data_IF_505826377742
#
_entry.id   IF_505826377742
#
_cell.length_a   1.000
_cell.length_b   1.000
_cell.length_c   1.000
_cell.angle_alpha   90.00
_cell.angle_beta   90.00
_cell.angle_gamma   90.00
#
_symmetry.space_group_name_H-M   'P 1'
#
loop_
_entity.id
_entity.type
_entity.pdbx_description
1 polymer ?
#
# COMPACT_ATOMS: atom_id res chain seq x y z
N UNK A 1 39.73 -17.38 -12.74
CA UNK A 1 38.30 -16.70 -11.99
C UNK A 1 38.40 -15.92 -10.98
N UNK A 2 39.39 -16.03 -10.06
CA UNK A 2 40.60 -14.90 -8.68
C UNK A 2 40.47 -13.73 -9.95
N UNK A 3 41.25 -13.62 -10.56
CA UNK A 3 41.64 -12.55 -11.25
C UNK A 3 40.88 -11.40 -11.93
N UNK A 4 39.97 -12.19 -12.33
CA UNK A 4 38.72 -11.80 -13.16
C UNK A 4 37.88 -10.90 -11.86
N UNK A 5 37.76 -11.41 -10.93
CA UNK A 5 36.63 -10.98 -9.80
C UNK A 5 37.68 -9.71 -8.76
N UNK A 6 38.48 -10.37 -9.31
CA UNK A 6 39.21 -9.23 -8.53
C UNK A 6 39.86 -7.67 -9.22
N UNK A 7 39.81 -7.36 -10.21
CA UNK A 7 39.64 -6.89 -11.14
C UNK A 7 38.73 -5.78 -11.00
N UNK A 8 39.10 -4.37 -10.92
CA UNK A 8 38.12 -3.19 -10.33
C UNK A 8 37.16 -2.43 -11.21
N UNK A 9 37.27 -2.69 -12.16
CA UNK A 9 36.14 -2.41 -13.27
C UNK A 9 35.39 -3.47 -13.67
N UNK A 10 35.55 -5.15 -13.28
CA UNK A 10 34.21 -5.38 -13.21
C UNK A 10 33.43 -5.52 -11.74
N UNK A 11 34.38 -4.84 -10.79
CA UNK A 11 33.54 -4.81 -9.21
C UNK A 11 32.62 -3.26 -9.89
N UNK A 12 33.04 -2.38 -10.79
CA UNK A 12 32.58 -1.47 -11.40
C UNK A 12 31.27 -1.64 -11.85
N UNK A 13 31.41 -2.83 -12.81
CA UNK A 13 30.40 -2.92 -13.57
C UNK A 13 28.96 -3.63 -12.35
N UNK A 14 29.85 -4.60 -11.66
CA UNK A 14 28.62 -5.11 -10.90
C UNK A 14 27.58 -4.00 -9.57
N UNK A 15 28.50 -2.99 -9.80
CA UNK A 15 28.25 -2.16 -8.53
C UNK A 15 27.11 -0.72 -9.38
N UNK A 16 26.86 -1.35 -10.59
CA UNK A 16 25.84 -0.44 -11.20
C UNK A 16 24.24 -1.78 -11.02
N UNK A 17 24.60 -2.98 -10.93
CA UNK A 17 23.43 -3.69 -11.08
C UNK A 17 23.09 -3.60 -8.86
N UNK A 18 24.01 -3.00 -8.21
CA UNK A 18 23.48 -2.66 -6.58
C UNK A 18 22.70 -1.29 -6.88
N UNK A 19 23.09 -0.59 -7.92
CA UNK A 19 23.08 1.04 -7.81
C UNK A 19 21.26 0.97 -8.57
N UNK A 20 21.11 -0.16 -9.34
CA UNK A 20 19.38 -1.03 -9.70
C UNK A 20 18.62 -0.88 -8.81
N UNK A 21 19.10 -2.47 -8.14
CA UNK A 21 18.22 -2.67 -6.73
C UNK A 21 17.97 -1.50 -5.37
N UNK A 22 19.07 -0.47 -5.68
CA UNK A 22 18.47 0.52 -5.00
C UNK A 22 18.00 1.32 -5.33
N UNK A 23 17.70 1.59 -6.89
CA UNK A 23 16.59 2.24 -7.21
C UNK A 23 15.38 1.64 -7.43
N UNK A 24 14.97 0.45 -7.43
CA UNK A 24 14.21 -0.38 -7.44
C UNK A 24 13.40 -0.05 -5.90
N UNK A 25 14.40 -0.22 -5.09
CA UNK A 25 13.32 -0.26 -3.56
C UNK A 25 13.13 1.67 -3.54
N UNK A 26 14.02 2.56 -3.87
CA UNK A 26 13.06 3.66 -3.93
C UNK A 26 11.91 3.80 -5.13
N UNK A 27 11.57 3.24 -5.84
CA UNK A 27 10.78 3.08 -6.68
C UNK A 27 9.36 2.45 -5.93
N UNK A 28 9.71 1.25 -5.29
CA UNK A 28 8.32 0.96 -4.29
C UNK A 28 8.25 2.04 -3.21
N UNK A 29 9.16 2.36 -2.79
CA UNK A 29 9.13 3.74 -1.57
C UNK A 29 7.95 4.51 -2.42
N UNK A 30 8.39 5.13 -3.58
CA UNK A 30 7.36 5.93 -4.28
C UNK A 30 6.26 5.48 -4.80
N UNK A 31 6.20 4.38 -4.94
CA UNK A 31 4.73 3.38 -5.45
C UNK A 31 3.82 3.42 -4.06
N UNK A 32 3.90 3.22 -2.91
CA UNK A 32 3.62 2.64 -1.94
C UNK A 32 3.17 4.33 -1.05
N UNK A 33 3.73 5.05 -1.25
CA UNK A 33 3.57 6.74 -0.92
C UNK A 33 2.16 7.20 -1.90
N UNK A 34 2.18 6.87 -2.96
CA UNK A 34 0.72 7.27 -3.95
C UNK A 34 0.00 5.94 -3.98
N UNK A 35 0.49 4.56 -3.73
CA UNK A 35 -1.11 3.76 -3.78
C UNK A 35 -0.71 2.91 -2.66
N UNK A 36 -2.29 2.52 -2.10
CA UNK A 36 -2.34 1.01 -1.31
C UNK A 36 -1.71 0.22 -2.23
N UNK A 37 -0.72 -1.18 -1.52
CA UNK A 37 -0.57 -2.48 -2.61
C UNK A 37 -1.14 -3.29 -1.84
N UNK A 38 -2.22 -4.00 -2.69
CA UNK A 38 -2.92 -5.00 -1.89
C UNK A 38 -2.17 -6.50 -2.98
N UNK A 39 -1.82 -7.10 -2.26
CA UNK A 39 -1.69 -8.57 -2.60
C UNK A 39 -2.34 -9.42 -3.58
N UNK A 40 -2.39 -9.99 -4.28
CA UNK A 40 -3.24 -10.94 -5.11
C UNK A 40 -3.51 -12.12 -3.99
N UNK A 41 -5.08 -12.94 -3.85
CA UNK A 41 -5.34 -14.00 -3.22
C UNK A 41 -3.95 -14.91 -2.87
N UNK A 42 -3.71 -15.21 -1.88
CA UNK A 42 -2.95 -16.75 -1.80
C UNK A 42 -1.21 -16.09 -2.15
N UNK A 43 -0.77 -14.98 -2.78
CA UNK A 43 -0.06 -14.75 -3.83
C UNK A 43 1.44 -14.24 -2.71
N UNK A 44 1.01 -13.47 -1.52
CA UNK A 44 1.67 -13.03 -1.28
C UNK A 44 2.95 -13.92 -0.04
N UNK A 45 3.11 -15.02 -0.13
CA UNK A 45 4.02 -16.14 0.79
C UNK A 45 5.14 -16.04 -0.52
N UNK A 46 4.27 -16.61 -1.50
CA UNK A 46 5.60 -16.57 -2.88
C UNK A 46 6.12 -15.36 -3.52
N UNK A 47 5.56 -14.36 -3.35
CA UNK A 47 6.58 -12.57 -3.33
C UNK A 47 7.36 -12.40 -2.43
N UNK A 48 7.16 -13.30 -1.06
CA UNK A 48 7.98 -13.10 -0.10
C UNK A 48 9.36 -13.74 -0.34
N UNK A 49 8.94 -15.06 -0.84
CA UNK A 49 9.85 -15.95 -0.81
C UNK A 49 11.57 -15.60 -2.14
N UNK A 50 10.31 -15.02 -3.42
CA UNK A 50 11.23 -14.81 -4.37
C UNK A 50 12.12 -13.25 -4.18
N UNK A 51 11.22 -12.73 -3.23
CA UNK A 51 11.88 -11.27 -2.59
C UNK A 51 12.92 -10.99 -2.07
N UNK A 52 12.64 -12.43 -1.15
CA UNK A 52 13.88 -12.17 -0.32
C UNK A 52 15.05 -12.89 -0.83
N UNK A 53 15.29 -14.42 -1.69
CA UNK A 53 16.20 -14.48 -3.07
C UNK A 53 17.08 -13.43 -3.53
N UNK A 54 16.07 -12.75 -3.88
CA UNK A 54 16.50 -11.93 -4.75
C UNK A 54 17.43 -10.76 -3.78
N UNK A 55 16.68 -10.22 -2.94
CA UNK A 55 17.26 -9.08 -2.29
C UNK A 55 18.47 -10.14 -1.47
N UNK A 56 18.58 -11.45 -0.83
CA UNK A 56 20.04 -12.08 -0.46
C UNK A 56 21.03 -12.13 -2.18
N UNK A 57 20.83 -12.00 -3.03
CA UNK A 57 21.70 -12.17 -4.38
C UNK A 57 22.10 -11.07 -4.05
N UNK A 58 21.32 -9.68 -4.33
CA UNK A 58 21.88 -8.31 -4.77
C UNK A 58 22.85 -7.68 -2.95
N UNK A 59 22.64 -8.69 -1.48
CA UNK A 59 23.42 -8.27 -0.89
C UNK A 59 24.70 -8.69 -0.81
N UNK A 60 24.65 -10.15 -1.72
CA UNK A 60 26.28 -10.85 -1.77
C UNK A 60 27.00 -10.23 -2.71
N UNK A 61 26.20 -9.18 -4.18
CA UNK A 61 26.94 -8.36 -4.71
C UNK A 61 27.25 -7.45 -4.32
N UNK A 62 26.31 -6.49 -3.40
CA UNK A 62 26.66 -5.11 -2.77
C UNK A 62 28.17 -5.34 -1.76
N UNK A 63 28.12 -6.67 -1.02
CA UNK A 63 29.13 -7.56 -0.08
C UNK A 63 30.53 -7.52 -0.84
N UNK A 64 30.31 -7.83 -1.91
CA UNK A 64 31.37 -8.38 -3.38
C UNK A 64 31.81 -6.61 -3.62
N UNK A 65 31.19 -5.73 -3.62
CA UNK A 65 31.62 -4.04 -4.07
C UNK A 65 31.54 -3.68 -3.40
N UNK A 66 31.93 -3.63 -1.58
CA UNK A 66 31.76 -2.43 -0.77
C UNK A 66 32.77 -1.42 -0.76
N UNK A 67 33.94 -1.85 -1.42
CA UNK A 67 35.16 -1.11 -1.62
C UNK A 67 34.99 0.31 -2.46
N UNK A 68 34.24 -0.10 -3.62
CA UNK A 68 33.40 0.83 -4.71
C UNK A 68 32.63 2.31 -3.74
N UNK A 69 32.47 3.21 -4.53
CA UNK A 69 32.57 4.39 -4.24
C UNK A 69 30.78 4.72 -4.31
N UNK A 70 30.38 3.90 -5.16
CA UNK A 70 28.72 3.46 -5.49
C UNK A 70 28.43 2.78 -4.35
N UNK A 71 28.56 1.28 -3.79
CA UNK A 71 28.26 0.49 -2.96
C UNK A 71 28.43 1.49 -1.29
N UNK A 72 29.36 2.41 -1.17
CA UNK A 72 29.60 3.13 0.06
C UNK A 72 28.38 3.81 0.06
N UNK A 73 28.28 4.66 -1.23
CA UNK A 73 27.00 5.79 -1.15
C UNK A 73 26.07 5.00 -0.59
N UNK A 74 25.39 4.12 -1.81
CA UNK A 74 24.51 3.09 -1.46
C UNK A 74 24.20 2.56 -0.52
N UNK A 75 25.08 2.20 0.73
CA UNK A 75 24.99 1.52 2.03
C UNK A 75 24.35 2.62 3.14
N UNK A 76 24.74 4.25 2.57
CA UNK A 76 24.54 5.22 3.76
C UNK A 76 23.06 5.91 3.08
N UNK A 77 22.64 5.64 1.80
CA UNK A 77 21.30 6.08 1.51
C UNK A 77 20.16 5.42 1.48
N UNK A 78 20.70 3.85 1.88
CA UNK A 78 19.38 3.06 1.87
C UNK A 78 18.76 2.41 3.38
N UNK A 79 19.41 2.95 3.92
CA UNK A 79 18.55 2.97 5.08
C UNK A 79 17.60 4.13 5.45
N UNK A 80 17.81 5.47 5.18
CA UNK A 80 16.40 6.44 5.11
C UNK A 80 15.40 6.19 3.92
N UNK A 81 15.54 5.17 2.93
CA UNK A 81 15.06 5.41 1.60
C UNK A 81 14.18 4.31 2.74
N UNK A 82 14.69 3.30 3.20
CA UNK A 82 13.81 2.22 4.05
C UNK A 82 12.67 2.71 5.13
N UNK A 83 13.53 3.83 5.71
CA UNK A 83 12.44 4.10 6.81
C UNK A 83 11.00 5.01 6.37
N UNK A 84 11.10 5.43 5.11
CA UNK A 84 10.22 5.65 4.30
C UNK A 84 9.31 5.07 3.76
N UNK A 85 10.25 3.90 3.39
CA UNK A 85 9.36 2.58 3.07
C UNK A 85 8.84 2.07 4.11
N UNK A 86 9.18 2.14 5.21
CA UNK A 86 8.52 1.24 6.63
C UNK A 86 7.58 2.17 7.08
N UNK A 87 7.76 3.27 7.09
CA UNK A 87 6.72 4.88 7.11
C UNK A 87 5.10 4.70 6.56
N UNK A 88 5.33 4.51 5.13
CA UNK A 88 4.34 4.19 4.26
C UNK A 88 3.34 3.10 4.35
N UNK A 89 4.32 2.21 4.97
CA UNK A 89 3.83 0.71 4.44
C UNK A 89 3.35 0.36 6.08
N UNK A 90 3.81 1.07 7.06
CA UNK A 90 3.15 0.50 8.58
C UNK A 90 1.66 0.71 9.08
N UNK A 91 1.04 1.17 8.65
CA UNK A 91 -0.32 0.98 9.02
C UNK A 91 -0.86 0.33 7.87
N UNK A 92 -0.64 0.02 6.80
CA UNK A 92 -1.05 -1.13 5.84
C UNK A 92 -0.89 -2.80 6.47
N UNK A 93 0.05 -2.92 7.05
CA UNK A 93 0.58 -4.03 7.60
C UNK A 93 1.23 -4.74 6.41
N UNK A 94 1.74 -3.95 5.55
CA UNK A 94 2.65 -4.72 4.21
C UNK A 94 3.91 -5.37 4.78
N UNK A 95 4.32 -5.92 5.75
CA UNK A 95 5.54 -6.03 6.19
C UNK A 95 6.36 -6.83 5.29
N UNK A 96 5.62 -7.42 4.32
CA UNK A 96 6.70 -8.53 3.02
C UNK A 96 7.35 -7.67 2.50
N UNK A 97 6.96 -6.49 1.97
CA UNK A 97 7.80 -5.21 1.32
C UNK A 97 8.76 -4.78 2.25
N UNK A 98 9.05 -4.63 3.73
CA UNK A 98 9.87 -3.85 4.41
C UNK A 98 11.02 -4.54 4.74
N UNK A 99 10.37 -6.16 4.81
CA UNK A 99 11.87 -7.15 5.56
C UNK A 99 12.99 -6.74 4.95
N UNK A 100 12.55 -7.76 3.81
CA UNK A 100 13.67 -7.87 2.93
C UNK A 100 14.75 -6.71 2.75
N UNK A 101 14.47 -5.41 2.04
CA UNK A 101 15.43 -4.39 2.10
C UNK A 101 15.78 -4.09 3.23
N UNK A 102 14.82 -3.56 4.39
CA UNK A 102 15.44 -3.63 5.53
C UNK A 102 16.52 -4.17 6.48
N UNK A 103 16.40 -5.61 6.41
CA UNK A 103 17.72 -6.62 6.31
C UNK A 103 19.09 -6.30 5.80
N UNK A 104 18.79 -6.33 4.28
CA UNK A 104 20.27 -5.87 3.46
C UNK A 104 20.27 -4.38 3.90
N UNK A 105 19.42 -3.49 3.94
CA UNK A 105 20.21 -1.83 4.27
C UNK A 105 21.13 -1.70 5.83
N UNK A 106 20.69 -2.70 6.73
CA UNK A 106 21.41 -3.06 7.88
C UNK A 106 22.49 -3.50 7.52
N UNK A 107 22.70 -4.55 7.29
CA UNK A 107 23.85 -5.61 6.54
C UNK A 107 24.92 -4.78 6.27
N UNK A 108 24.63 -4.29 4.91
CA UNK A 108 25.82 -3.34 3.93
C UNK A 108 25.91 -1.96 4.69
N UNK A 109 25.28 -1.46 5.44
CA UNK A 109 25.53 -0.08 6.14
C UNK A 109 26.64 -0.29 7.52
N UNK A 110 26.83 -1.52 7.92
CA UNK A 110 28.06 -2.32 8.54
C UNK A 110 29.18 -2.42 7.74
N UNK A 111 29.08 -3.10 7.14
CA UNK A 111 30.15 -4.34 5.81
C UNK A 111 30.48 -2.99 5.03
N UNK A 112 29.83 -2.23 4.56
CA UNK A 112 31.03 -1.14 3.67
C UNK A 112 31.90 -0.79 4.09
N UNK A 113 33.15 -0.86 3.16
CA UNK A 113 34.39 0.11 3.64
C UNK A 113 34.00 1.60 3.45
N UNK A 114 32.91 1.99 4.51
CA UNK A 114 32.56 3.30 4.61
C UNK A 114 33.69 3.71 6.07
N UNK A 115 34.13 4.94 6.34
CA UNK A 115 34.93 5.67 7.75
C UNK A 115 34.13 5.44 8.54
N UNK A 116 34.97 4.59 9.80
CA UNK A 116 33.76 4.48 11.32
C UNK A 116 33.47 5.62 11.88
N UNK A 117 33.97 6.91 11.73
CA UNK A 117 33.61 7.74 12.32
C UNK A 117 32.23 7.93 11.44
N UNK A 118 31.98 7.97 9.86
CA UNK A 118 30.67 8.01 9.24
C UNK A 118 29.76 7.32 9.82
N UNK A 119 30.01 5.88 10.18
CA UNK A 119 29.14 4.98 10.56
C UNK A 119 28.53 5.01 11.83
N UNK A 120 29.71 5.37 12.66
CA UNK A 120 29.05 5.93 14.06
C UNK A 120 27.90 7.22 14.00
N UNK A 121 28.76 8.37 13.24
CA UNK A 121 27.31 9.62 13.07
C UNK A 121 26.01 9.19 12.32
N UNK A 122 26.05 8.70 11.81
CA UNK A 122 25.15 8.42 10.50
C UNK A 122 24.28 6.84 11.00
N UNK A 123 24.97 6.47 12.02
CA UNK A 123 23.90 5.29 13.08
C UNK A 123 23.18 5.80 14.40
N UNK A 124 23.70 6.95 14.99
CA UNK A 124 23.06 7.34 15.77
C UNK A 124 21.62 8.55 15.69
N UNK A 125 22.23 9.10 14.11
CA UNK A 125 21.43 9.68 13.16
C UNK A 125 20.14 8.87 13.07
N UNK A 126 20.26 7.28 12.40
CA UNK A 126 19.19 6.81 11.70
C UNK A 126 18.54 5.61 13.44
N UNK A 127 19.23 5.78 13.95
CA UNK A 127 18.56 5.35 15.21
C UNK A 127 17.39 6.00 15.71
N UNK A 128 18.08 7.71 16.14
CA UNK A 128 17.02 8.91 16.48
C UNK A 128 15.92 8.98 14.99
N UNK A 129 16.05 8.85 14.04
CA UNK A 129 15.41 9.07 12.86
C UNK A 129 13.68 7.55 13.26
N UNK A 130 14.35 6.69 13.16
CA UNK A 130 13.72 5.42 13.56
C UNK A 130 13.08 5.45 14.82
N UNK A 131 13.56 5.50 15.59
CA UNK A 131 12.71 5.96 16.59
C UNK A 131 11.49 6.78 16.96
N UNK A 132 12.23 8.41 16.85
CA UNK A 132 11.79 9.49 16.75
C UNK A 132 10.75 9.56 15.95
N UNK A 133 10.80 8.88 14.79
CA UNK A 133 10.09 9.29 13.49
C UNK A 133 8.96 7.98 13.19
N UNK A 134 9.10 6.61 13.95
CA UNK A 134 7.80 6.07 14.41
C UNK A 134 7.06 6.26 15.61
N UNK A 135 7.80 7.14 16.49
CA UNK A 135 6.63 7.60 17.86
C UNK A 135 6.20 8.74 17.21
N UNK A 136 6.36 9.60 16.40
CA UNK A 136 5.70 10.82 15.91
C UNK A 136 4.62 10.30 15.02
N UNK A 137 4.96 9.44 14.09
CA UNK A 137 4.11 8.76 13.07
C UNK A 137 2.88 8.09 13.91
N UNK A 138 2.88 7.51 14.95
CA UNK A 138 2.62 6.64 15.82
C UNK A 138 1.07 8.24 16.79
N UNK A 139 1.93 8.48 16.65
CA UNK A 139 1.00 10.08 17.83
C UNK A 139 0.39 10.28 16.14
N UNK A 140 0.63 11.38 15.59
CA UNK A 140 -0.04 11.32 14.61
C UNK A 140 -1.21 10.60 14.10
N UNK A 141 -1.29 9.41 13.76
CA UNK A 141 -2.10 8.80 14.04
C UNK A 141 -3.49 8.63 14.48
N UNK A 142 -3.02 8.70 16.15
CA UNK A 142 -3.65 8.77 17.38
C UNK A 142 -4.52 10.18 17.19
N UNK A 143 -3.58 11.17 16.94
CA UNK A 143 -4.33 12.28 16.78
C UNK A 143 -5.14 12.85 15.98
N UNK A 144 -4.65 12.27 14.71
CA UNK A 144 -5.73 12.44 13.95
C UNK A 144 -6.27 11.28 13.18
N UNK A 145 -6.41 10.18 13.19
CA UNK A 145 -7.26 8.99 12.98
C UNK A 145 -8.19 8.92 13.95
N UNK A 146 -9.43 9.42 13.62
CA UNK A 146 -10.35 9.32 14.60
C UNK A 146 -10.48 7.96 15.01
N UNK A 147 -11.61 7.74 16.11
CA UNK A 147 -11.80 6.50 17.16
C UNK A 147 -12.82 5.71 16.11
N UNK A 148 -12.76 5.39 14.94
CA UNK A 148 -13.36 4.47 13.75
C UNK A 148 -12.92 3.80 13.48
N UNK A 149 -12.26 2.62 13.23
CA UNK A 149 -11.42 1.34 12.76
C UNK A 149 -12.43 0.96 11.84
N UNK A 150 -11.46 1.27 10.17
CA UNK A 150 -12.85 0.80 9.34
C UNK A 150 -11.87 -0.60 8.71
N UNK A 151 -12.39 -1.78 8.58
CA UNK A 151 -12.46 -2.85 8.11
C UNK A 151 -12.93 -2.94 6.29
N UNK A 152 -11.89 -3.30 5.48
CA UNK A 152 -12.52 -3.76 4.03
C UNK A 152 -13.40 -4.91 4.31
N UNK A 153 -14.44 -4.81 3.55
CA UNK A 153 -15.22 -6.02 3.63
C UNK A 153 -15.20 -6.05 2.21
N UNK A 154 -14.36 -6.94 1.72
CA UNK A 154 -14.30 -8.30 0.41
C UNK A 154 -13.75 -9.50 0.52
N UNK A 155 -13.12 -9.59 -0.39
CA UNK A 155 -12.99 -11.58 -0.39
C UNK A 155 -11.78 -11.75 0.28
N UNK A 156 -10.55 -10.95 0.93
CA UNK A 156 -9.56 -11.01 1.82
C UNK A 156 -9.91 -10.97 3.25
N UNK A 157 -11.50 -10.72 3.74
CA UNK A 157 -11.52 -10.59 4.78
C UNK A 157 -11.33 -11.48 5.54
N UNK A 158 -10.34 -11.00 7.10
CA UNK A 158 -9.63 -11.75 7.94
C UNK A 158 -10.60 -12.88 8.23
N UNK A 159 -10.55 -14.29 8.65
CA UNK A 159 -11.28 -15.02 9.19
C UNK A 159 -11.44 -15.02 10.76
N UNK A 160 -9.75 -14.45 11.13
CA UNK A 160 -10.22 -14.35 13.01
C UNK A 160 -10.40 -12.53 13.09
N UNK A 161 -10.88 -11.64 12.14
CA UNK A 161 -11.22 -10.49 12.89
C UNK A 161 -12.82 -10.68 13.01
N UNK A 162 -13.39 -9.59 13.41
CA UNK A 162 -14.35 -9.47 14.61
C UNK A 162 -15.53 -9.24 13.24
N UNK A 163 -15.17 -8.58 12.04
CA UNK A 163 -15.78 -8.43 11.29
C UNK A 163 -16.23 -9.79 10.52
N UNK A 164 -15.55 -10.32 10.30
CA UNK A 164 -16.07 -11.70 9.53
C UNK A 164 -16.95 -12.24 10.29
N UNK A 165 -16.72 -12.38 11.98
CA UNK A 165 -18.06 -13.15 12.48
C UNK A 165 -19.80 -12.90 12.25
N UNK A 166 -19.75 -11.66 11.69
CA UNK A 166 -20.87 -10.51 11.12
C UNK A 166 -21.23 -10.95 10.24
N UNK A 167 -20.19 -11.67 9.10
CA UNK A 167 -20.41 -11.28 7.78
C UNK A 167 -20.45 -12.68 6.83
N UNK A 168 -19.79 -14.16 8.03
CA UNK A 168 -19.67 -15.70 7.67
C UNK A 168 -20.78 -15.86 6.86
N UNK A 169 -22.30 -15.66 7.28
CA UNK A 169 -23.37 -15.73 6.79
C UNK A 169 -23.78 -15.37 5.30
N UNK A 170 -22.85 -14.80 4.94
CA UNK A 170 -23.50 -14.13 3.77
C UNK A 170 -22.07 -13.69 2.95
N UNK A 171 -21.23 -14.41 2.82
CA UNK A 171 -19.81 -14.47 2.40
C UNK A 171 -20.25 -14.59 0.59
N UNK A 172 -21.28 -15.54 0.51
CA UNK A 172 -21.14 -15.77 -1.07
C UNK A 172 -22.05 -14.50 -1.74
N UNK A 173 -22.74 -13.61 -1.03
CA UNK A 173 -23.22 -12.75 -1.58
C UNK A 173 -22.54 -11.43 -1.43
N UNK A 174 -21.31 -11.11 -0.40
CA UNK A 174 -20.56 -10.46 -0.09
C UNK A 174 -19.05 -10.70 -1.36
N UNK A 175 -19.01 -11.71 -1.87
CA UNK A 175 -18.18 -11.97 -3.26
C UNK A 175 -18.20 -11.56 -4.26
N UNK A 176 -20.03 -11.65 -4.80
CA UNK A 176 -20.90 -11.09 -5.77
C UNK A 176 -20.71 -9.42 -5.75
N UNK A 177 -21.24 -8.91 -4.98
CA UNK A 177 -20.47 -7.25 -5.09
C UNK A 177 -19.63 -6.52 -4.89
N UNK A 178 -18.38 -7.86 -4.14
CA UNK A 178 -16.85 -7.10 -3.83
C UNK A 178 -16.11 -7.68 -5.09
N UNK A 179 -17.12 -8.33 -5.99
CA UNK A 179 -15.87 -9.12 -7.30
C UNK A 179 -15.55 -7.34 -7.79
N UNK A 180 -14.07 -7.91 -8.97
CA UNK A 180 -14.02 -6.58 -9.24
C UNK A 180 -14.67 -6.44 -10.39
N UNK A 181 -15.60 -7.30 -10.86
CA UNK A 181 -16.17 -7.10 -12.22
C UNK A 181 -17.44 -6.27 -11.75
N UNK A 182 -17.82 -5.93 -10.44
CA UNK A 182 -18.86 -5.13 -10.38
C UNK A 182 -18.61 -3.90 -9.47
N UNK A 183 -17.33 -3.73 -8.91
CA UNK A 183 -16.55 -2.72 -8.32
C UNK A 183 -16.23 -1.76 -9.22
N UNK A 184 -15.98 -1.79 -10.39
CA UNK A 184 -15.32 -0.74 -11.62
C UNK A 184 -16.65 -0.37 -12.30
N UNK A 185 -16.37 1.07 -12.07
CA UNK A 185 -17.52 1.63 -13.01
C UNK A 185 -17.41 0.99 -14.80
N UNK A 186 -18.38 0.88 -15.43
CA UNK A 186 -18.07 0.54 -17.15
C UNK A 186 -17.48 1.12 -17.25
N UNK A 187 -16.76 2.66 -17.44
CA UNK A 187 -16.03 3.22 -18.00
C UNK A 187 -14.71 2.97 -17.65
N UNK A 188 -14.08 2.26 -16.67
CA UNK A 188 -13.17 1.99 -15.92
C UNK A 188 -12.16 2.75 -14.63
N UNK A 189 -12.83 4.55 -14.54
CA UNK A 189 -12.57 5.73 -14.04
C UNK A 189 -12.84 5.38 -12.44
N UNK A 190 -13.96 5.08 -11.84
CA UNK A 190 -14.34 4.76 -10.60
C UNK A 190 -14.33 3.35 -10.08
N UNK A 191 -13.51 3.19 -8.94
CA UNK A 191 -14.39 2.04 -8.28
C UNK A 191 -14.98 2.30 -6.85
N UNK A 192 -16.13 1.22 -6.43
CA UNK A 192 -16.51 1.40 -4.81
C UNK A 192 -15.83 0.27 -4.01
N UNK A 193 -15.38 0.84 -2.71
CA UNK A 193 -15.08 -0.36 -1.82
C UNK A 193 -16.30 0.36 -0.34
N UNK A 194 -16.36 -0.75 0.19
CA UNK A 194 -17.33 -0.97 1.32
C UNK A 194 -16.51 -1.26 2.62
N UNK A 195 -16.38 -0.26 3.94
CA UNK A 195 -15.85 -0.85 5.36
C UNK A 195 -16.81 -0.87 6.56
N UNK A 196 -17.02 -2.06 7.18
CA UNK A 196 -17.26 -2.20 8.24
C UNK A 196 -16.70 -1.14 9.28
N UNK A 197 -17.68 -0.51 9.89
CA UNK A 197 -16.62 0.63 10.57
C UNK A 197 -17.27 0.56 12.08
N UNK A 198 -16.45 -0.07 13.05
CA UNK A 198 -15.78 -0.17 14.52
C UNK A 198 -16.26 1.04 14.83
N UNK A 199 -16.97 1.93 15.38
CA UNK A 199 -17.26 2.66 16.24
C UNK A 199 -18.79 2.13 17.15
N UNK A 200 -19.11 3.02 18.19
CA UNK A 200 -20.10 2.72 18.84
C UNK A 200 -21.19 1.92 18.61
N UNK A 201 -21.80 2.29 17.67
CA UNK A 201 -22.79 2.15 16.65
C UNK A 201 -22.37 0.62 15.69
N UNK A 202 -21.40 0.72 15.11
CA UNK A 202 -21.39 -0.84 14.02
C UNK A 202 -21.94 -0.19 12.55
N UNK A 203 -21.32 0.65 11.79
CA UNK A 203 -21.85 0.65 10.48
C UNK A 203 -20.95 0.14 9.45
N UNK A 204 -21.76 0.14 8.22
CA UNK A 204 -21.28 0.04 7.24
C UNK A 204 -21.23 1.41 6.23
N UNK A 205 -20.06 1.39 5.70
CA UNK A 205 -19.64 2.49 4.96
C UNK A 205 -19.69 2.07 3.27
N UNK A 206 -20.03 3.40 2.45
CA UNK A 206 -19.60 3.00 1.49
C UNK A 206 -18.85 3.62 0.18
N UNK A 207 -17.73 3.64 0.04
CA UNK A 207 -16.53 4.64 -0.55
C UNK A 207 -16.79 4.72 -1.88
N UNK A 208 -16.89 5.89 -2.62
CA UNK A 208 -16.03 5.70 -4.02
C UNK A 208 -14.92 6.17 -4.51
N UNK A 209 -13.90 5.90 -4.95
CA UNK A 209 -12.79 6.10 -5.29
C UNK A 209 -12.12 6.28 -6.61
N UNK A 210 -11.19 7.06 -7.53
CA UNK A 210 -10.76 6.99 -8.89
C UNK A 210 -9.72 5.52 -8.83
N UNK A 211 -10.05 5.01 -10.05
CA UNK A 211 -9.30 4.12 -10.59
C UNK A 211 -8.69 4.01 -12.29
N UNK A 212 -9.11 5.17 -12.23
CA UNK A 212 -8.32 5.66 -13.80
C UNK A 212 -6.79 5.55 -13.65
N UNK A 213 -5.69 5.38 -12.50
CA UNK A 213 -4.05 4.89 -12.36
C UNK A 213 -3.88 3.93 -11.39
N UNK A 214 -5.15 2.56 -11.20
CA UNK A 214 -4.93 1.56 -10.79
C UNK A 214 -3.70 0.81 -11.86
N UNK A 215 -3.10 0.03 -10.90
CA UNK A 215 -1.97 -1.14 -11.67
C UNK A 215 -1.93 -1.99 -11.30
N UNK A 216 -2.55 -2.89 -11.94
CA UNK A 216 -2.31 -4.51 -11.74
C UNK A 216 -1.22 -5.03 -12.34
N UNK A 217 -0.49 -5.86 -11.53
CA UNK A 217 0.47 -6.75 -11.65
C UNK A 217 0.11 -8.34 -11.21
N UNK A 218 1.16 -8.72 -11.42
CA UNK A 218 0.94 -10.27 -11.54
C UNK A 218 0.98 -11.13 -9.68
N UNK A 219 1.52 -10.40 -9.02
CA UNK A 219 1.80 -10.41 -7.46
C UNK A 219 0.93 -9.31 -6.65
N UNK A 220 0.25 -8.42 -6.82
CA UNK A 220 -0.28 -7.47 -6.07
C UNK A 220 -0.62 -6.37 -7.11
N UNK A 221 -1.67 -5.61 -6.70
CA UNK A 221 -2.52 -4.37 -7.10
C UNK A 221 -1.60 -2.83 -6.86
N UNK A 222 -1.51 -1.91 -7.24
CA UNK A 222 -1.75 -0.81 -6.95
C UNK A 222 -2.91 -0.16 -7.10
N UNK A 223 -3.19 0.14 -6.32
CA UNK A 223 -4.66 0.57 -5.63
C UNK A 223 -4.36 2.21 -5.33
N UNK A 224 -5.24 3.45 -6.27
CA UNK A 224 -4.62 4.80 -5.70
C UNK A 224 -5.16 4.71 -4.50
N UNK A 225 -4.67 5.85 -3.32
CA UNK A 225 -4.21 6.29 -2.38
C UNK A 225 -4.49 7.70 -2.18
N UNK A 226 -5.22 8.23 -0.95
CA UNK A 226 -5.70 10.05 -1.17
C UNK A 226 -6.91 10.19 -1.61
N UNK A 227 -7.69 9.78 -2.63
CA UNK A 227 -8.92 10.41 -2.48
C UNK A 227 -10.00 9.63 -2.30
N UNK A 228 -10.50 10.05 -1.55
CA UNK A 228 -12.35 9.30 -1.33
C UNK A 228 -13.35 9.94 -1.08
N UNK A 229 -14.31 9.39 -1.38
CA UNK A 229 -15.55 9.97 -1.46
C UNK A 229 -16.42 9.08 -0.86
N UNK A 230 -17.10 9.56 0.12
CA UNK A 230 -18.44 9.11 1.21
C UNK A 230 -19.37 8.50 0.11
N UNK A 231 -20.17 8.09 0.08
CA UNK A 231 -21.46 7.84 -0.50
C UNK A 231 -22.78 7.57 0.57
N UNK A 232 -22.57 7.15 1.35
CA UNK A 232 -23.24 6.92 2.62
C UNK A 232 -22.23 6.09 3.87
N UNK A 233 -23.33 6.35 4.91
CA UNK A 233 -22.85 5.91 6.25
C UNK A 233 -23.34 5.36 6.97
N UNK A 234 -24.78 4.68 6.15
CA UNK A 234 -25.91 4.67 6.86
C UNK A 234 -26.47 2.91 6.93
N UNK A 235 -25.13 1.98 6.31
CA UNK A 235 -24.94 1.07 6.12
C UNK A 235 -25.10 0.15 7.74
N UNK A 236 -25.98 -0.74 7.74
CA UNK A 236 -25.98 -2.16 9.01
C UNK A 236 -24.83 -2.60 9.12
N UNK A 237 -24.05 -2.96 10.56
CA UNK A 237 -23.18 -3.91 10.25
C UNK A 237 -23.64 -5.45 10.46
N UNK A 238 -23.28 -6.40 9.76
CA UNK A 238 -23.84 -7.66 9.49
C UNK A 238 -24.70 -7.39 8.40
N UNK A 239 -24.98 -6.82 7.82
CA UNK A 239 -25.70 -6.68 6.16
C UNK A 239 -25.18 -6.77 5.10
N UNK A 240 -24.89 -7.30 4.15
CA UNK A 240 -24.09 -7.00 3.12
C UNK A 240 -24.89 -5.99 1.66
N UNK A 241 -24.89 -4.50 2.19
CA UNK A 241 -25.04 -3.66 1.28
C UNK A 241 -25.36 -4.20 -0.87
N UNK A 242 -26.38 -4.42 -1.00
CA UNK A 242 -26.06 -4.36 -2.48
C UNK A 242 -25.86 -3.04 -3.45
N UNK A 243 -24.95 -3.06 -4.41
CA UNK A 243 -24.34 -2.27 -4.74
C UNK A 243 -23.74 -2.15 -6.05
N UNK A 244 -23.74 -1.35 -7.66
CA UNK A 244 -23.80 -1.23 -8.75
C UNK A 244 -23.60 -0.07 -9.21
N UNK A 245 -22.91 -0.10 -10.39
CA UNK A 245 -23.36 0.99 -11.32
C UNK A 245 -24.27 1.13 -12.46
N UNK A 246 -25.25 2.04 -12.51
CA UNK A 246 -25.49 2.64 -13.37
C UNK A 246 -25.31 3.56 -14.39
N UNK A 247 -25.49 3.73 -15.87
CA UNK A 247 -24.78 4.78 -16.74
C UNK A 247 -26.82 5.44 -16.97
N UNK A 248 -26.35 6.53 -16.92
CA UNK A 248 -27.89 7.38 -17.42
C UNK A 248 -27.32 8.61 -18.40
N UNK A 249 -28.50 8.97 -19.22
CA UNK A 249 -28.14 10.28 -19.90
C UNK A 249 -28.49 10.92 -19.05
N UNK A 250 -27.95 12.54 -19.54
CA UNK A 250 -28.05 13.58 -18.50
C UNK A 250 -28.51 14.47 -20.11
N UNK A 251 -29.64 15.65 -19.46
CA UNK A 251 -30.58 16.22 -20.33
C UNK A 251 -29.47 16.90 -21.98
N UNK A 252 -28.14 16.58 -21.84
CA UNK A 252 -27.18 17.37 -23.10
C UNK A 252 -26.80 16.29 -23.69
N UNK A 253 -27.56 14.79 -23.22
CA UNK A 253 -27.44 13.27 -23.92
C UNK A 253 -25.53 12.97 -23.48
N UNK A 254 -24.86 13.57 -22.59
CA UNK A 254 -23.83 13.27 -21.87
C UNK A 254 -24.03 11.79 -21.09
N UNK A 255 -22.91 10.58 -21.34
CA UNK A 255 -23.68 9.58 -19.89
C UNK A 255 -22.46 10.27 -18.62
N UNK A 256 -23.63 10.05 -17.91
CA UNK A 256 -23.22 10.04 -16.18
C UNK A 256 -23.23 8.85 -15.16
N UNK A 257 -22.54 8.65 -14.69
CA UNK A 257 -22.53 7.36 -13.57
C UNK A 257 -23.02 7.87 -12.73
N UNK A 258 -24.08 6.79 -12.15
CA UNK A 258 -24.57 6.89 -10.98
C UNK A 258 -24.11 5.15 -9.91
N UNK A 259 -23.89 5.48 -8.87
CA UNK A 259 -23.59 4.43 -8.09
C UNK A 259 -25.32 4.27 -7.38
N UNK A 260 -25.66 3.20 -7.62
CA UNK A 260 -26.81 2.41 -7.15
C UNK A 260 -26.53 1.60 -6.09
N UNK A 261 -27.62 1.81 -4.87
CA UNK A 261 -27.16 0.63 -4.02
C UNK A 261 -28.40 1.02 -3.09
N UNK A 262 -28.37 -0.56 -2.01
CA UNK A 262 -29.46 -0.84 -1.06
C UNK A 262 -28.86 -1.63 -0.27
N UNK A 263 -29.42 -1.12 1.07
CA UNK A 263 -28.53 -1.09 2.55
C UNK A 263 -28.68 -2.15 2.92
N UNK A 264 -30.43 -2.96 2.81
CA UNK A 264 -30.57 -3.77 3.40
C UNK A 264 -31.83 -4.39 2.56
N UNK A 265 -32.14 -5.81 2.36
CA UNK A 265 -33.34 -6.19 1.09
C UNK A 265 -34.70 -5.67 1.13
N UNK A 266 -34.99 -5.13 2.47
CA UNK A 266 -36.26 -4.58 2.36
C UNK A 266 -36.26 -2.67 1.87
N UNK A 267 -34.81 -2.28 2.22
CA UNK A 267 -34.72 -0.81 1.48
C UNK A 267 -35.47 -0.75 0.04
N UNK A 268 -35.30 1.12 0.10
CA UNK A 268 -35.12 1.36 -1.29
C UNK A 268 -34.06 1.24 -2.33
N UNK A 269 -33.83 1.22 -3.29
CA UNK A 269 -32.93 1.91 -4.43
C UNK A 269 -32.10 3.11 -4.27
N UNK A 270 -31.41 3.68 -3.82
CA UNK A 270 -30.49 4.88 -3.42
C UNK A 270 -29.53 5.08 -4.62
N UNK A 271 -29.33 6.23 -5.52
CA UNK A 271 -28.29 6.76 -6.69
C UNK A 271 -27.59 7.66 -5.86
N UNK A 272 -26.40 8.07 -6.51
CA UNK A 272 -25.12 8.41 -5.74
C UNK A 272 -24.69 8.97 -7.33
N UNK A 273 -25.00 10.18 -7.78
CA UNK A 273 -23.91 10.72 -8.82
C UNK A 273 -22.41 10.44 -8.47
N UNK A 274 -21.89 10.47 -9.40
CA UNK A 274 -20.48 10.42 -9.52
C UNK A 274 -19.53 10.69 -10.91
N UNK A 275 -19.19 11.73 -10.94
CA UNK A 275 -18.23 12.78 -11.48
C UNK A 275 -16.60 13.34 -10.83
N UNK A 276 -16.12 13.35 -12.07
CA UNK A 276 -14.79 13.70 -11.67
C UNK A 276 -14.64 14.91 -10.86
N UNK A 277 -15.59 15.88 -10.84
CA UNK A 277 -15.50 17.28 -10.27
C UNK A 277 -16.06 17.20 -8.73
N UNK A 278 -17.02 15.85 -8.47
CA UNK A 278 -17.78 15.43 -7.24
C UNK A 278 -16.77 14.79 -6.24
N UNK A 279 -15.17 14.61 -6.76
CA UNK A 279 -14.42 14.07 -6.09
C UNK A 279 -13.43 15.03 -5.01
N UNK A 280 -12.87 14.84 -3.69
CA UNK A 280 -12.10 15.30 -3.18
C UNK A 280 -11.10 15.61 -4.07
N UNK A 281 -9.93 16.64 -3.65
CA UNK A 281 -8.68 16.81 -4.01
C UNK A 281 -7.46 15.46 -3.21
N UNK A 282 -6.60 14.92 -4.08
CA UNK A 282 -5.84 14.42 -3.60
C UNK A 282 -5.45 14.72 -2.05
N UNK A 283 -5.26 14.05 -1.17
CA UNK A 283 -4.72 14.03 -0.01
C UNK A 283 -3.38 13.21 0.46
N UNK A 284 -2.20 14.08 0.18
CA UNK A 284 -0.83 13.38 0.89
C UNK A 284 -0.60 12.85 2.10
N UNK A 285 -1.68 13.93 3.19
CA UNK A 285 -1.38 13.29 4.08
C UNK A 285 -2.04 12.44 5.15
N UNK A 286 -2.96 11.15 3.94
CA UNK A 286 -3.52 10.18 4.32
C UNK A 286 -2.77 8.87 5.47
N UNK A 287 -1.44 9.13 4.92
CA UNK A 287 -0.42 8.14 5.28
C UNK A 287 -0.54 8.61 6.78
N UNK A 288 -0.66 9.82 7.14
CA UNK A 288 -0.24 10.21 8.65
C UNK A 288 -1.61 10.26 9.37
N UNK A 289 -2.68 9.73 8.92
CA UNK A 289 -4.38 9.08 9.73
C UNK A 289 -4.61 10.97 9.16
N UNK A 290 -4.32 11.83 8.62
CA UNK A 290 -4.79 12.88 8.44
C UNK A 290 -6.09 12.91 7.15
N UNK A 291 -7.26 11.99 7.59
CA UNK A 291 -8.02 12.50 6.36
C UNK A 291 -8.97 13.45 5.72
#
# INVERSE_FOLDING_TARGET
>A
MKEILENTWVKRCVSIFTAAYAAMIALFTYATFQYNLVFASGKQATFLIIYAIASIVFLLLMLYTRDIFMTKLLSILMLPIVFFLLLFNLGNGNWTLIIPPFVVALVIFFAASTSESLKVIMGTIYLLLYVLGIVAYIICNMLFQGSAIETPLDMSLDPDSAAYSYYKTDLVHLSKVTNDDNTYSPDGKFRFYMTDVKDSDGRVKIYVVPASEDITLKFFSLKQKGIKRVVTTKGTRGIVPDVGWTVKKDKQGKQVLYLCYKLAPTDSWKEAKVTEENMPKKNYWEFLGIS
#
